data_IF_708443724717
#
_entry.id   IF_708443724717
#
_cell.length_a   1.000
_cell.length_b   1.000
_cell.length_c   1.000
_cell.angle_alpha   90.00
_cell.angle_beta   90.00
_cell.angle_gamma   90.00
#
_symmetry.space_group_name_H-M   'P 1'
#
loop_
_entity.id
_entity.type
_entity.pdbx_description
1 polymer ?
#
# COMPACT_ATOMS: atom_id res chain seq x y z
N UNK A 1 24.88 -37.06 50.77
CA UNK A 1 24.44 -36.73 49.31
C UNK A 1 24.40 -38.08 48.48
N UNK A 2 23.18 -37.65 47.64
CA UNK A 2 22.64 -38.09 46.53
C UNK A 2 22.57 -39.88 46.60
N UNK A 3 21.44 -40.51 45.88
CA UNK A 3 20.92 -40.05 44.95
C UNK A 3 19.52 -40.98 44.98
N UNK A 4 18.19 -39.92 44.60
CA UNK A 4 16.40 -40.59 44.68
C UNK A 4 16.80 -40.71 43.19
N UNK A 5 17.20 -41.85 42.44
CA UNK A 5 16.83 -42.25 41.21
C UNK A 5 15.08 -42.12 40.79
N UNK A 6 14.33 -41.62 40.02
CA UNK A 6 13.34 -41.19 39.64
C UNK A 6 13.28 -42.04 37.92
N UNK A 7 12.83 -43.50 38.13
CA UNK A 7 12.06 -44.11 36.75
C UNK A 7 11.21 -43.25 35.94
N UNK A 8 11.81 -43.13 34.87
CA UNK A 8 11.18 -42.61 33.10
C UNK A 8 9.97 -43.52 33.02
N UNK A 9 9.36 -42.58 33.25
CA UNK A 9 7.62 -42.71 32.53
C UNK A 9 7.42 -41.77 31.71
N UNK A 10 7.90 -42.30 30.31
CA UNK A 10 7.34 -41.67 29.26
C UNK A 10 6.41 -42.23 28.86
N UNK A 11 5.41 -40.82 28.50
CA UNK A 11 4.11 -41.10 27.42
C UNK A 11 3.29 -39.65 27.61
N UNK A 12 3.65 -39.21 26.35
CA UNK A 12 3.85 -38.51 25.22
C UNK A 12 2.18 -38.50 25.47
N UNK A 13 2.08 -36.77 25.68
CA UNK A 13 0.88 -36.16 26.09
C UNK A 13 0.73 -35.45 24.61
N UNK A 14 0.42 -36.38 23.97
CA UNK A 14 -0.42 -35.43 22.12
C UNK A 14 -0.84 -34.38 22.19
N UNK A 15 -0.31 -33.33 22.43
CA UNK A 15 -0.97 -31.61 21.82
C UNK A 15 -1.67 -31.90 21.08
N UNK A 16 -2.90 -31.33 20.77
CA UNK A 16 -3.28 -31.99 19.57
C UNK A 16 -3.82 -30.01 19.79
N UNK A 17 -2.44 -29.43 18.89
CA UNK A 17 -3.04 -28.12 18.61
C UNK A 17 -3.80 -28.22 17.37
N UNK A 18 -4.94 -28.23 17.39
CA UNK A 18 -6.12 -27.69 16.62
C UNK A 18 -5.19 -26.29 16.28
N UNK A 19 -4.45 -26.83 15.09
CA UNK A 19 -4.45 -25.28 14.23
C UNK A 19 -5.60 -25.06 13.84
N UNK A 20 -6.20 -24.23 14.50
CA UNK A 20 -7.32 -23.25 14.22
C UNK A 20 -6.64 -22.75 13.22
N UNK A 21 -6.67 -23.15 12.09
CA UNK A 21 -6.09 -22.24 10.79
C UNK A 21 -6.89 -21.06 10.59
N UNK A 22 -7.11 -19.94 11.16
CA UNK A 22 -8.03 -19.09 11.28
C UNK A 22 -8.32 -18.62 9.85
N UNK A 23 -9.62 -18.55 9.43
CA UNK A 23 -10.01 -17.97 8.63
C UNK A 23 -9.59 -16.92 7.97
N UNK A 24 -7.98 -16.46 7.29
CA UNK A 24 -7.87 -15.33 7.37
C UNK A 24 -8.84 -14.83 6.06
N UNK A 25 -9.05 -13.75 6.01
CA UNK A 25 -9.93 -12.86 5.27
C UNK A 25 -10.10 -13.29 3.95
N UNK A 26 -10.41 -13.88 2.75
CA UNK A 26 -10.03 -14.07 1.64
C UNK A 26 -9.70 -12.42 1.32
N UNK A 27 -8.94 -12.11 0.40
CA UNK A 27 -8.39 -10.43 -0.04
C UNK A 27 -8.83 -10.57 -1.14
N UNK A 28 -10.31 -9.91 -1.69
CA UNK A 28 -10.86 -9.42 -2.65
C UNK A 28 -10.29 -8.29 -3.45
N UNK A 29 -10.61 -8.53 -4.43
CA UNK A 29 -9.74 -7.81 -5.22
C UNK A 29 -10.81 -6.71 -5.94
N UNK A 30 -11.00 -5.43 -6.22
CA UNK A 30 -12.51 -4.93 -7.16
C UNK A 30 -11.72 -4.06 -8.11
N UNK A 31 -11.96 -3.74 -9.58
CA UNK A 31 -11.32 -3.00 -10.29
C UNK A 31 -12.41 -1.81 -10.25
N UNK A 32 -11.84 -0.55 -10.44
CA UNK A 32 -13.00 0.31 -10.36
C UNK A 32 -13.19 1.24 -11.68
N UNK A 33 -14.04 0.72 -12.86
CA UNK A 33 -14.48 1.34 -13.95
C UNK A 33 -14.55 3.31 -13.96
N UNK A 34 -13.37 3.80 -14.06
CA UNK A 34 -13.25 5.27 -13.85
C UNK A 34 -14.01 5.81 -14.70
N UNK A 35 -15.10 5.16 -15.91
CA UNK A 35 -16.12 5.79 -16.61
C UNK A 35 -17.54 5.78 -15.68
N UNK A 36 -17.75 5.61 -14.50
CA UNK A 36 -18.64 5.73 -14.26
C UNK A 36 -18.32 7.40 -13.27
N UNK A 37 -19.35 8.06 -13.03
CA UNK A 37 -19.33 9.59 -13.61
C UNK A 37 -19.38 9.69 -11.62
N UNK A 38 -19.82 9.27 -10.83
CA UNK A 38 -20.14 8.99 -9.49
C UNK A 38 -18.88 8.33 -8.40
N UNK A 39 -17.81 7.34 -9.10
CA UNK A 39 -16.54 6.71 -8.58
C UNK A 39 -15.54 8.02 -8.94
N UNK A 40 -15.60 8.79 -9.89
CA UNK A 40 -14.23 9.96 -10.49
C UNK A 40 -14.25 10.64 -9.93
N UNK A 41 -15.22 11.12 -8.89
CA UNK A 41 -14.03 12.28 -8.15
C UNK A 41 -13.36 11.72 -6.53
N UNK A 42 -13.78 10.42 -6.27
CA UNK A 42 -13.43 9.89 -5.35
C UNK A 42 -11.74 9.40 -5.54
N UNK A 43 -12.03 8.68 -6.68
CA UNK A 43 -10.65 8.47 -7.37
C UNK A 43 -9.89 9.45 -7.62
N UNK A 44 -10.15 10.69 -8.22
CA UNK A 44 -9.26 11.75 -8.31
C UNK A 44 -8.66 12.72 -7.46
N UNK A 45 -9.68 12.63 -6.68
CA UNK A 45 -8.68 13.10 -5.03
C UNK A 45 -7.95 12.27 -4.65
N UNK A 46 -8.04 10.91 -4.23
CA UNK A 46 -7.47 9.80 -3.97
C UNK A 46 -6.04 9.79 -4.87
N UNK A 47 -5.96 10.00 -6.04
CA UNK A 47 -4.67 9.83 -7.17
C UNK A 47 -3.91 11.24 -7.23
N UNK A 48 -4.59 12.74 -6.69
CA UNK A 48 -3.78 13.57 -6.38
C UNK A 48 -3.08 13.63 -5.40
N UNK A 49 -3.60 12.81 -4.13
CA UNK A 49 -3.31 12.63 -3.01
C UNK A 49 -1.79 12.04 -2.72
N UNK A 50 -2.22 10.58 -3.40
CA UNK A 50 -1.34 9.71 -4.42
C UNK A 50 0.06 10.45 -4.50
N UNK A 51 0.20 11.42 -5.74
CA UNK A 51 1.11 12.14 -6.53
C UNK A 51 1.85 12.90 -5.30
N UNK A 52 0.75 13.51 -4.39
CA UNK A 52 1.65 14.29 -3.73
C UNK A 52 2.65 13.79 -2.66
N UNK A 53 2.28 12.33 -2.21
CA UNK A 53 3.11 11.60 -1.24
C UNK A 53 3.67 11.52 -1.76
N UNK A 54 3.97 10.51 -3.34
CA UNK A 54 4.76 10.21 -3.89
C UNK A 54 5.96 11.40 -4.22
N UNK A 55 5.63 12.67 -4.80
CA UNK A 55 6.41 13.78 -4.24
C UNK A 55 7.19 14.35 -3.25
N UNK A 56 6.29 14.15 -1.89
CA UNK A 56 7.16 14.22 -0.78
C UNK A 56 8.38 12.88 -0.28
N UNK A 57 7.65 11.74 -0.66
CA UNK A 57 8.88 10.93 -0.59
C UNK A 57 9.45 10.82 -1.44
N UNK A 58 9.34 11.53 -2.73
CA UNK A 58 11.14 11.69 -3.30
C UNK A 58 11.89 13.26 -3.30
N UNK A 59 11.37 14.05 -2.39
CA UNK A 59 11.52 14.91 -1.93
C UNK A 59 12.85 14.98 -1.01
N UNK A 60 12.07 13.66 -0.40
CA UNK A 60 12.75 13.69 1.42
C UNK A 60 14.04 12.13 0.74
N UNK A 61 14.07 11.26 -0.47
CA UNK A 61 15.58 10.84 -0.94
C UNK A 61 16.33 11.45 -1.64
N UNK A 62 15.95 12.31 -2.57
CA UNK A 62 16.12 13.19 -2.84
C UNK A 62 17.56 14.11 -2.25
N UNK A 63 16.90 14.65 -0.79
CA UNK A 63 17.53 15.19 -0.01
C UNK A 63 18.65 14.18 0.60
N UNK A 64 18.19 13.30 1.14
CA UNK A 64 19.34 12.30 1.72
C UNK A 64 20.48 11.93 0.64
N UNK A 65 20.05 11.71 -0.48
CA UNK A 65 21.38 11.53 -1.47
C UNK A 65 22.27 12.51 -2.03
N UNK A 66 21.35 13.97 -2.10
CA UNK A 66 22.38 14.63 -2.78
C UNK A 66 22.32 16.18 -1.30
N UNK A 67 21.91 16.22 -0.20
CA UNK A 67 22.06 17.42 0.33
C UNK A 67 21.73 18.67 0.57
N UNK A 68 20.62 18.09 -0.74
CA UNK A 68 19.89 19.22 -1.17
C UNK A 68 18.37 18.97 -1.72
N UNK A 69 17.65 20.31 -1.21
CA UNK A 69 15.92 19.84 -1.56
C UNK A 69 16.10 20.06 -3.30
N UNK A 70 14.68 19.09 -3.36
CA UNK A 70 14.41 18.52 -5.00
C UNK A 70 14.05 19.86 -5.03
N UNK A 71 14.65 20.07 -6.61
CA UNK A 71 13.87 21.62 -7.49
C UNK A 71 12.66 21.14 -7.91
N UNK A 72 11.69 21.93 -7.75
CA UNK A 72 10.21 21.88 -7.93
C UNK A 72 9.65 21.25 -9.11
N UNK A 73 10.80 21.27 -10.26
CA UNK A 73 10.42 21.29 -11.72
C UNK A 73 10.69 19.88 -12.27
N UNK A 74 11.29 19.42 -10.92
CA UNK A 74 11.37 17.53 -11.12
C UNK A 74 10.24 16.76 -10.19
N UNK A 75 9.11 17.64 -9.47
CA UNK A 75 7.91 16.88 -9.18
C UNK A 75 7.30 16.59 -10.17
N UNK A 76 6.54 15.20 -9.82
CA UNK A 76 5.92 15.10 -10.90
C UNK A 76 3.96 15.78 -10.46
N UNK A 77 3.56 16.01 -11.74
CA UNK A 77 2.53 17.47 -12.09
C UNK A 77 1.35 15.81 -12.30
N UNK A 78 0.69 15.80 -11.51
CA UNK A 78 -0.99 15.15 -11.40
C UNK A 78 -1.69 15.68 -12.65
N UNK A 79 -2.74 14.52 -13.41
CA UNK A 79 -2.87 15.07 -14.92
C UNK A 79 -4.51 14.23 -14.16
N UNK A 80 -3.91 13.28 -14.39
CA UNK A 80 -5.55 12.09 -14.25
C UNK A 80 -5.65 10.74 -13.73
N UNK A 81 -6.62 10.33 -13.06
CA UNK A 81 -6.39 8.65 -13.13
C UNK A 81 -6.97 8.11 -14.37
N UNK A 82 -5.48 6.78 -14.60
CA UNK A 82 -6.15 5.91 -15.16
C UNK A 82 -6.78 4.43 -14.90
N UNK A 83 -6.42 4.17 -13.88
CA UNK A 83 -7.29 3.13 -13.53
C UNK A 83 -7.27 3.03 -11.61
N UNK A 84 -7.93 2.29 -10.99
CA UNK A 84 -8.09 2.29 -9.62
C UNK A 84 -8.80 0.85 -8.91
N UNK A 85 -7.98 -0.12 -8.48
CA UNK A 85 -7.98 -1.68 -7.96
C UNK A 85 -7.82 -0.94 -6.23
N UNK A 86 -9.59 -1.52 -5.92
CA UNK A 86 -9.45 -1.45 -4.52
C UNK A 86 -9.44 -3.14 -3.76
N UNK A 87 -8.59 -3.45 -2.71
CA UNK A 87 -8.64 -4.25 -2.41
C UNK A 87 -9.15 -4.29 -1.02
N UNK A 88 -10.13 -5.25 -0.60
CA UNK A 88 -10.59 -5.33 0.55
C UNK A 88 -9.83 -6.73 1.29
N UNK A 89 -10.20 -6.54 2.93
CA UNK A 89 -10.16 -7.71 3.56
C UNK A 89 -10.97 -7.80 4.08
N UNK A 90 -11.72 -8.57 4.05
CA UNK A 90 -13.24 -9.02 4.91
C UNK A 90 -14.48 -7.57 3.73
N UNK A 91 -14.85 -7.01 5.37
CA UNK A 91 -15.71 -5.89 4.94
C UNK A 91 -14.96 -4.33 5.14
N UNK A 92 -13.66 -4.61 5.29
CA UNK A 92 -12.48 -3.29 5.32
C UNK A 92 -12.16 -3.19 4.09
N UNK A 93 -11.56 -1.98 3.87
CA UNK A 93 -10.43 -1.64 2.84
C UNK A 93 -9.49 -1.44 2.97
N UNK A 94 -8.83 -2.69 2.45
CA UNK A 94 -7.18 -2.47 2.50
C UNK A 94 -6.15 -1.51 2.21
N UNK A 95 -6.09 -1.74 0.74
CA UNK A 95 -5.28 -0.70 -0.10
C UNK A 95 -6.64 -0.36 -1.23
N UNK A 96 -5.80 0.84 -1.73
CA UNK A 96 -6.40 1.42 -3.26
C UNK A 96 -4.63 1.16 -4.22
N UNK A 97 -4.66 0.95 -4.87
CA UNK A 97 -4.08 0.56 -6.28
C UNK A 97 -4.32 1.26 -7.31
N UNK A 98 -3.36 2.67 -7.98
CA UNK A 98 -4.10 3.69 -8.63
C UNK A 98 -2.80 3.91 -9.74
N UNK A 99 -3.22 3.34 -11.07
CA UNK A 99 -2.34 4.25 -11.63
C UNK A 99 -2.86 5.86 -12.86
N UNK A 100 -2.14 6.49 -12.30
CA UNK A 100 -1.76 7.85 -12.35
C UNK A 100 -0.99 8.64 -13.13
N UNK A 101 -1.54 8.97 -14.24
CA UNK A 101 -0.94 9.95 -15.66
C UNK A 101 0.02 11.33 -15.02
N UNK A 102 1.05 11.35 -14.90
CA UNK A 102 1.44 12.74 -14.66
C UNK A 102 2.72 13.35 -15.82
N UNK A 103 2.78 14.46 -15.90
CA UNK A 103 4.36 15.32 -15.76
C UNK A 103 5.19 15.09 -15.60
N UNK A 104 6.20 14.59 -15.87
CA UNK A 104 7.81 14.45 -15.44
C UNK A 104 8.41 15.44 -15.24
N UNK A 105 8.27 16.28 -16.05
CA UNK A 105 8.95 17.56 -15.98
C UNK A 105 7.76 18.76 -16.57
N UNK A 106 8.36 20.64 -16.69
CA UNK A 106 7.71 21.43 -17.08
C UNK A 106 6.73 21.57 -18.21
N UNK A 107 5.63 20.28 -18.51
CA UNK A 107 4.31 19.88 -18.75
C UNK A 107 4.14 19.69 -20.29
N UNK A 108 5.49 18.83 -20.53
CA UNK A 108 5.84 18.37 -21.66
C UNK A 108 5.98 16.79 -21.79
N UNK A 109 6.31 16.14 -20.83
CA UNK A 109 6.37 14.67 -21.14
C UNK A 109 5.66 13.73 -19.80
N UNK A 110 4.55 13.25 -20.67
CA UNK A 110 3.31 12.12 -19.99
C UNK A 110 4.44 11.00 -19.25
N UNK A 111 4.61 11.04 -17.91
CA UNK A 111 4.56 9.11 -17.76
C UNK A 111 3.66 8.84 -17.09
N UNK A 112 3.92 7.85 -16.46
CA UNK A 112 2.49 7.25 -15.54
C UNK A 112 3.43 6.52 -14.52
N UNK A 113 2.52 6.98 -13.16
CA UNK A 113 2.97 6.49 -11.58
C UNK A 113 1.46 5.09 -11.31
N UNK A 114 2.59 4.21 -10.86
CA UNK A 114 1.33 3.25 -9.97
C UNK A 114 1.80 3.33 -8.66
N UNK A 115 0.40 3.94 -8.16
CA UNK A 115 0.78 4.26 -6.16
C UNK A 115 0.13 3.31 -5.93
N UNK A 116 0.45 2.94 -4.48
CA UNK A 116 -0.26 2.09 -3.58
C UNK A 116 -0.93 2.61 -2.34
N UNK A 117 -2.03 3.10 -2.26
CA UNK A 117 -2.53 3.56 -0.54
C UNK A 117 -2.62 2.74 0.51
N UNK A 118 -2.35 2.43 1.53
CA UNK A 118 -2.87 1.69 2.04
C UNK A 118 -4.10 2.32 3.25
N UNK A 119 -4.84 1.48 3.63
CA UNK A 119 -5.81 2.21 4.63
C UNK A 119 -5.38 1.81 6.53
N UNK A 120 -5.24 2.37 6.88
CA UNK A 120 -4.61 2.60 8.54
C UNK A 120 -5.85 1.78 9.18
N UNK A 121 -6.02 1.19 10.48
CA UNK A 121 -6.67 1.00 11.14
C UNK A 121 -7.61 2.18 11.59
N UNK A 122 -7.50 3.17 11.69
CA UNK A 122 -8.01 4.41 11.49
C UNK A 122 -8.73 5.07 10.45
N UNK A 123 -9.08 5.02 9.57
CA UNK A 123 -9.42 5.27 8.20
C UNK A 123 -8.40 6.03 7.64
N UNK A 124 -7.00 6.71 8.02
CA UNK A 124 -5.80 6.84 7.50
C UNK A 124 -5.33 6.39 6.40
N UNK A 125 -5.07 7.58 5.24
CA UNK A 125 -4.41 6.88 4.02
C UNK A 125 -2.97 6.89 4.34
N UNK A 126 -1.94 6.32 3.97
CA UNK A 126 -0.78 6.39 3.28
C UNK A 126 -0.18 5.58 2.58
N UNK A 127 0.78 6.33 1.67
CA UNK A 127 1.62 5.57 0.66
C UNK A 127 2.36 4.48 0.99
N UNK A 128 2.03 3.32 0.73
CA UNK A 128 2.38 1.67 1.08
C UNK A 128 3.40 1.50 -0.04
N UNK A 129 3.43 1.62 -1.83
CA UNK A 129 4.51 1.89 -2.37
C UNK A 129 4.22 2.41 -3.51
N UNK A 130 5.19 2.87 -4.30
CA UNK A 130 5.15 3.45 -5.85
C UNK A 130 6.02 2.94 -6.69
N UNK A 131 5.67 3.16 -8.11
CA UNK A 131 6.77 3.07 -8.63
C UNK A 131 6.48 3.89 -10.27
N UNK A 132 7.05 4.49 -11.20
CA UNK A 132 7.09 4.62 -12.37
C UNK A 132 6.83 3.80 -13.26
N UNK A 133 6.44 4.23 -14.66
CA UNK A 133 5.92 3.38 -15.77
C UNK A 133 6.82 3.97 -17.05
#
# INVERSE_FOLDING_TARGET
>A
MASFLLPSSLALLFLFVTAAAALRPTAVKRSLDLKNEAEGPVVDGLAEFAVEEVNQKRALDYEKANGQKMPPKDNFLYQKPLSAEVQTLGDTTDSFTIDIDVLENANTIHGSIQAVLNVGSNGELKLGSWKAN
#
